data_IF_042465743073
#
_entry.id   IF_042465743073
#
_cell.length_a   1.000
_cell.length_b   1.000
_cell.length_c   1.000
_cell.angle_alpha   90.00
_cell.angle_beta   90.00
_cell.angle_gamma   90.00
#
_symmetry.space_group_name_H-M   'P 1'
#
loop_
_entity.id
_entity.type
_entity.pdbx_description
1 polymer ?
#
# COMPACT_ATOMS: atom_id res chain seq x y z
N UNK A 1 8.01 -1.75 -24.23
CA UNK A 1 8.67 -0.30 -23.47
C UNK A 1 9.87 0.16 -23.20
N UNK A 2 10.09 1.03 -23.33
CA UNK A 2 11.35 2.08 -23.06
C UNK A 2 12.18 1.48 -21.48
N UNK A 3 13.36 1.16 -21.19
CA UNK A 3 13.52 0.98 -19.77
C UNK A 3 13.32 1.53 -18.70
N UNK A 4 13.22 3.01 -18.65
CA UNK A 4 12.88 4.06 -18.10
C UNK A 4 11.59 3.59 -17.50
N UNK A 5 10.77 3.50 -18.42
CA UNK A 5 9.08 3.69 -17.95
C UNK A 5 8.77 2.12 -17.30
N UNK A 6 9.31 1.12 -17.35
CA UNK A 6 9.22 0.12 -16.60
C UNK A 6 9.81 0.09 -14.88
N UNK A 7 11.06 0.60 -15.41
CA UNK A 7 11.61 1.28 -13.86
C UNK A 7 11.06 1.99 -13.25
N UNK A 8 10.43 3.31 -13.93
CA UNK A 8 9.10 4.09 -13.07
C UNK A 8 8.45 3.58 -12.53
N UNK A 9 7.72 2.76 -13.08
CA UNK A 9 6.34 2.19 -12.86
C UNK A 9 6.40 0.60 -11.81
N UNK A 10 7.50 0.22 -11.48
CA UNK A 10 8.04 -0.11 -10.19
C UNK A 10 8.12 0.59 -9.32
N UNK A 11 8.74 1.98 -9.33
CA UNK A 11 9.42 2.29 -8.21
C UNK A 11 7.59 3.08 -7.68
N UNK A 12 6.92 2.92 -8.78
CA UNK A 12 5.20 3.74 -8.50
C UNK A 12 4.70 2.30 -7.76
N UNK A 13 4.69 1.31 -7.92
CA UNK A 13 4.17 0.30 -7.08
C UNK A 13 4.21 0.09 -5.89
N UNK A 14 5.94 0.30 -6.19
CA UNK A 14 6.67 0.23 -4.57
C UNK A 14 6.04 1.22 -3.36
N UNK A 15 5.92 2.57 -3.67
CA UNK A 15 5.70 3.46 -3.07
C UNK A 15 4.17 3.21 -2.67
N UNK A 16 3.04 3.04 -3.72
CA UNK A 16 2.15 2.99 -3.03
C UNK A 16 1.89 1.63 -1.63
N UNK A 17 2.80 0.40 -2.08
CA UNK A 17 2.92 -0.58 -1.56
C UNK A 17 3.89 -0.51 -0.11
N UNK A 18 4.05 0.63 0.26
CA UNK A 18 4.84 1.03 1.19
C UNK A 18 3.76 1.92 1.96
N UNK A 19 3.26 2.57 1.11
CA UNK A 19 2.39 3.80 1.88
C UNK A 19 1.21 2.88 2.20
N UNK A 20 0.85 2.17 1.85
CA UNK A 20 -0.86 1.02 2.05
C UNK A 20 0.27 0.32 3.53
N UNK A 21 1.03 -0.04 3.31
CA UNK A 21 1.36 -0.93 4.84
C UNK A 21 2.03 0.00 5.98
N UNK A 22 2.40 1.38 5.68
CA UNK A 22 3.19 1.81 6.74
C UNK A 22 1.95 2.20 7.82
N UNK A 23 0.91 2.69 7.91
CA UNK A 23 -0.49 2.55 8.71
C UNK A 23 -0.46 1.10 10.07
N UNK A 24 0.03 -0.01 9.62
CA UNK A 24 -0.38 -0.92 10.34
C UNK A 24 1.03 -0.21 11.15
N UNK A 25 2.20 -0.18 10.88
CA UNK A 25 3.56 -0.32 11.55
C UNK A 25 3.63 0.87 12.48
N UNK A 26 2.87 2.16 12.12
CA UNK A 26 2.87 2.84 12.76
C UNK A 26 2.26 2.78 14.32
N UNK A 27 1.19 2.06 14.39
CA UNK A 27 0.05 1.65 15.05
C UNK A 27 0.72 0.36 15.77
N UNK A 28 1.75 -0.83 14.98
CA UNK A 28 2.25 -1.28 15.96
C UNK A 28 2.90 -0.36 16.90
N UNK A 29 4.48 -0.34 16.19
CA UNK A 29 4.75 0.81 16.88
C UNK A 29 4.38 2.02 18.16
N UNK A 30 3.56 2.12 17.80
CA UNK A 30 2.76 3.25 19.23
C UNK A 30 2.24 2.15 19.77
N UNK A 31 1.64 1.32 19.45
CA UNK A 31 1.06 0.35 20.66
C UNK A 31 2.18 -0.18 21.86
N UNK A 32 3.07 -0.53 21.58
CA UNK A 32 4.29 -1.20 21.99
C UNK A 32 4.80 -0.23 23.52
N UNK A 33 4.52 1.32 23.08
CA UNK A 33 4.68 2.63 23.92
C UNK A 33 3.73 2.30 25.15
N UNK A 34 2.71 2.04 24.58
CA UNK A 34 1.41 2.23 25.75
C UNK A 34 1.89 0.99 26.87
N UNK A 35 2.41 -0.35 26.77
CA UNK A 35 2.80 -0.91 28.00
C UNK A 35 3.27 -0.89 28.74
N UNK A 36 4.46 -0.67 28.25
CA UNK A 36 5.76 -0.32 29.56
C UNK A 36 6.80 0.75 28.48
N UNK A 37 7.08 1.61 29.57
CA UNK A 37 8.08 3.15 28.89
C UNK A 37 9.32 2.30 29.60
N UNK A 38 9.89 1.63 28.36
CA UNK A 38 11.82 1.07 28.35
C UNK A 38 12.12 2.13 27.37
N UNK A 39 13.27 2.05 28.01
CA UNK A 39 14.55 3.13 26.78
C UNK A 39 14.84 2.62 25.61
N UNK A 40 14.37 1.53 25.36
CA UNK A 40 13.81 0.63 24.00
C UNK A 40 12.49 0.99 23.40
N UNK A 41 11.57 1.30 24.08
CA UNK A 41 10.08 1.77 23.11
C UNK A 41 10.54 3.54 23.20
N UNK A 42 11.17 4.42 23.88
CA UNK A 42 11.52 5.55 23.97
C UNK A 42 12.35 6.04 22.30
N UNK A 43 13.18 4.82 22.17
CA UNK A 43 14.27 4.86 20.90
C UNK A 43 13.15 4.16 19.68
N UNK A 44 12.71 3.32 19.59
CA UNK A 44 11.44 2.90 18.73
C UNK A 44 10.47 4.03 18.58
N UNK A 45 10.03 5.23 19.87
CA UNK A 45 9.05 5.87 19.45
C UNK A 45 9.88 6.99 18.74
N UNK A 46 11.20 7.37 18.86
CA UNK A 46 11.60 8.51 17.94
C UNK A 46 12.71 7.97 16.47
N UNK A 47 12.35 7.02 16.35
CA UNK A 47 12.34 6.17 15.38
C UNK A 47 11.41 6.13 14.47
N UNK A 48 10.08 5.86 15.09
CA UNK A 48 8.59 6.35 14.40
C UNK A 48 8.61 7.86 13.98
N UNK A 49 8.63 8.59 15.38
CA UNK A 49 9.33 10.08 14.77
C UNK A 49 9.75 10.30 13.84
N UNK A 50 11.33 9.32 13.38
CA UNK A 50 11.87 10.52 12.57
C UNK A 50 11.31 9.78 11.35
N UNK A 51 11.00 7.97 10.75
CA UNK A 51 10.02 7.82 10.23
C UNK A 51 8.40 8.80 9.13
N UNK A 52 8.01 9.08 10.63
CA UNK A 52 7.07 9.79 9.89
C UNK A 52 7.55 11.38 10.09
N UNK A 53 8.50 11.62 10.42
CA UNK A 53 8.94 13.10 9.60
C UNK A 53 9.74 13.41 8.70
N UNK A 54 9.91 12.21 8.37
CA UNK A 54 10.76 11.78 6.84
C UNK A 54 9.64 11.60 5.75
N UNK A 55 8.26 10.78 6.28
CA UNK A 55 7.41 10.76 5.37
C UNK A 55 6.27 11.98 4.89
N UNK A 56 6.41 12.41 6.34
CA UNK A 56 5.24 13.31 6.43
C UNK A 56 5.70 14.53 5.26
N UNK A 57 7.28 15.17 5.33
CA UNK A 57 7.22 15.97 4.40
C UNK A 57 7.37 15.94 3.16
N UNK A 58 7.53 14.88 2.82
CA UNK A 58 7.56 14.65 1.33
C UNK A 58 5.35 14.68 1.10
N UNK A 59 4.94 14.22 1.76
CA UNK A 59 3.83 13.84 1.85
C UNK A 59 3.22 15.07 2.07
N UNK A 60 3.55 16.00 2.71
CA UNK A 60 2.67 17.41 3.09
C UNK A 60 3.05 18.12 2.18
N UNK A 61 4.33 18.54 1.15
CA UNK A 61 4.74 19.44 0.11
C UNK A 61 3.93 18.40 -1.08
N UNK A 62 3.66 17.69 -1.42
CA UNK A 62 2.26 16.76 -2.01
C UNK A 62 1.23 17.40 -1.75
N UNK A 63 0.74 17.32 -0.56
CA UNK A 63 -0.58 17.53 -0.09
C UNK A 63 -1.07 19.35 -0.13
N UNK A 64 -0.05 20.09 -0.29
CA UNK A 64 0.25 21.34 -0.44
C UNK A 64 0.23 21.68 -1.51
N UNK A 65 0.84 20.92 -2.95
CA UNK A 65 0.64 21.13 -4.39
C UNK A 65 -0.64 20.31 -5.17
N UNK A 66 -1.35 19.52 -3.60
CA UNK A 66 -2.63 18.78 -4.32
C UNK A 66 -3.56 20.37 -4.19
N UNK A 67 -3.58 21.89 -3.43
CA UNK A 67 -3.53 22.67 -3.21
C UNK A 67 -3.35 24.01 -4.00
N UNK A 68 -2.31 24.12 -4.24
CA UNK A 68 -1.63 25.29 -5.29
C UNK A 68 -0.84 24.71 -6.27
N UNK A 69 -0.17 25.47 -6.92
CA UNK A 69 0.52 25.29 -8.48
C UNK A 69 1.74 25.10 -7.66
N UNK A 70 2.71 24.00 -8.26
CA UNK A 70 3.77 23.80 -7.41
C UNK A 70 5.05 24.67 -8.05
N UNK A 71 5.43 25.33 -6.99
CA UNK A 71 6.47 26.01 -7.18
C UNK A 71 8.22 25.38 -7.33
N UNK A 72 7.89 24.07 -7.74
CA UNK A 72 9.62 23.24 -7.50
C UNK A 72 8.90 22.11 -9.06
N UNK A 73 10.25 21.94 -9.38
CA UNK A 73 9.73 20.74 -10.72
C UNK A 73 9.53 19.82 -9.76
N UNK A 74 8.97 18.71 -10.65
CA UNK A 74 8.25 17.66 -10.36
C UNK A 74 9.33 16.53 -10.12
N UNK A 75 9.69 16.07 -9.10
CA UNK A 75 10.60 15.17 -8.80
C UNK A 75 10.24 13.59 -9.42
N UNK A 76 11.15 13.15 -10.07
CA UNK A 76 10.75 11.95 -10.77
C UNK A 76 9.75 10.69 -9.87
N UNK A 77 8.83 9.60 -10.23
CA UNK A 77 8.65 8.60 -9.63
C UNK A 77 9.89 7.89 -8.51
N UNK A 78 11.09 7.44 -9.25
CA UNK A 78 11.79 6.25 -9.12
C UNK A 78 13.08 7.16 -8.35
N UNK A 79 13.09 8.82 -8.38
CA UNK A 79 13.88 9.66 -6.86
C UNK A 79 13.20 9.72 -5.97
N UNK A 80 11.58 9.74 -5.79
CA UNK A 80 11.26 9.91 -5.06
C UNK A 80 10.58 8.28 -3.94
N UNK A 81 10.62 7.60 -4.83
CA UNK A 81 10.61 5.72 -4.36
C UNK A 81 11.86 5.37 -3.78
N UNK A 82 13.37 5.98 -4.63
CA UNK A 82 15.14 5.63 -3.58
C UNK A 82 14.92 6.75 -2.77
N UNK A 83 13.96 8.00 -2.68
CA UNK A 83 14.70 8.66 -1.39
C UNK A 83 13.65 8.09 0.19
N UNK A 84 12.90 7.58 -0.45
CA UNK A 84 11.65 6.81 0.70
C UNK A 84 11.91 5.76 1.05
N UNK A 85 12.95 4.90 -0.08
CA UNK A 85 13.37 3.86 0.67
C UNK A 85 14.84 3.54 1.30
N UNK A 86 15.49 4.44 0.85
CA UNK A 86 16.81 4.58 1.59
C UNK A 86 16.03 5.41 2.62
N UNK A 87 15.83 6.25 2.86
CA UNK A 87 15.10 6.80 4.26
C UNK A 87 14.66 5.62 5.47
N UNK A 88 13.72 4.79 4.48
CA UNK A 88 13.20 3.54 5.40
C UNK A 88 14.25 2.61 5.86
N UNK A 89 15.37 2.34 4.94
CA UNK A 89 15.93 1.55 5.11
C UNK A 89 17.29 2.03 6.23
N UNK A 90 17.61 3.42 6.20
CA UNK A 90 18.32 4.17 7.19
C UNK A 90 17.56 4.10 8.48
N UNK A 91 16.31 4.35 8.61
CA UNK A 91 15.82 4.39 10.00
C UNK A 91 15.70 2.91 10.70
N UNK A 92 15.68 2.24 9.98
CA UNK A 92 14.92 0.34 10.25
C UNK A 92 17.03 0.19 10.36
N UNK A 93 18.24 0.72 9.81
CA UNK A 93 19.27 0.70 10.57
C UNK A 93 19.58 1.45 11.87
N UNK A 94 19.19 2.26 11.56
CA UNK A 94 19.49 3.24 12.95
C UNK A 94 18.70 2.90 14.65
N UNK A 95 17.34 2.02 13.96
CA UNK A 95 16.58 1.82 15.00
C UNK A 95 17.35 0.16 15.27
N UNK A 96 17.56 -1.11 14.73
CA UNK A 96 18.27 -1.90 15.04
C UNK A 96 19.71 -1.81 16.26
N UNK A 97 20.23 -0.29 15.46
CA UNK A 97 21.45 0.04 16.17
C UNK A 97 20.95 0.66 17.35
N UNK A 98 20.19 1.47 17.95
CA UNK A 98 19.32 1.68 18.75
C UNK A 98 19.14 0.60 20.21
N UNK A 99 18.20 0.10 19.32
CA UNK A 99 17.60 -1.92 19.73
C UNK A 99 19.05 -2.57 20.85
N UNK A 100 19.97 -2.64 19.72
CA UNK A 100 20.94 -3.68 20.03
C UNK A 100 21.81 -2.74 21.51
N UNK A 101 21.75 -1.33 20.85
CA UNK A 101 22.78 -0.06 22.03
C UNK A 101 22.29 -0.65 23.41
N UNK A 102 20.78 -0.64 23.39
CA UNK A 102 20.09 -0.07 24.46
C UNK A 102 19.45 -1.78 25.49
N UNK A 103 19.34 -2.92 24.48
CA UNK A 103 19.15 -4.61 24.92
C UNK A 103 20.61 -5.22 24.91
N UNK A 104 21.23 -4.21 25.89
CA UNK A 104 22.48 -4.63 25.93
C UNK A 104 22.93 -5.83 27.07
N UNK A 105 21.41 -6.67 27.29
CA UNK A 105 21.31 -7.75 27.80
C UNK A 105 20.32 -8.96 27.21
N UNK A 106 20.17 -8.43 26.07
CA UNK A 106 19.39 -9.67 25.15
C UNK A 106 19.87 -9.52 24.13
N UNK A 107 20.52 -10.85 23.81
CA UNK A 107 21.43 -11.54 22.42
C UNK A 107 21.42 -10.95 21.28
N UNK A 108 22.43 -10.87 20.22
CA UNK A 108 21.88 -10.22 19.14
C UNK A 108 20.80 -11.18 18.23
N UNK A 109 20.77 -12.84 18.35
CA UNK A 109 20.19 -13.44 17.94
C UNK A 109 18.29 -13.27 18.06
N UNK A 110 18.12 -12.62 18.83
CA UNK A 110 16.52 -12.37 19.37
C UNK A 110 16.19 -10.93 18.49
N UNK A 111 17.09 -10.31 18.33
CA UNK A 111 16.75 -8.80 17.57
C UNK A 111 16.57 -9.32 16.02
N UNK A 112 17.49 -10.15 15.34
CA UNK A 112 17.17 -10.57 14.39
C UNK A 112 16.39 -11.15 13.90
N UNK A 113 15.73 -11.73 14.50
CA UNK A 113 13.87 -12.90 14.60
C UNK A 113 13.51 -11.60 14.70
N UNK A 114 13.54 -10.93 15.53
CA UNK A 114 11.62 -9.81 15.62
C UNK A 114 12.16 -8.73 14.14
N UNK A 115 13.11 -8.58 13.72
CA UNK A 115 13.34 -7.85 12.59
C UNK A 115 12.75 -8.04 11.31
N UNK A 116 13.27 -10.09 10.90
CA UNK A 116 13.36 -10.82 9.91
C UNK A 116 11.15 -10.92 10.47
N UNK A 117 11.13 -10.96 11.46
CA UNK A 117 9.23 -11.24 11.16
C UNK A 117 8.71 -9.61 11.20
N UNK A 118 8.90 -8.40 11.73
CA UNK A 118 8.67 -7.50 11.49
C UNK A 118 8.57 -6.96 9.81
N UNK A 119 9.44 -7.39 9.13
CA UNK A 119 9.82 -7.22 7.64
C UNK A 119 8.91 -8.00 6.66
N UNK A 120 8.64 -9.89 6.99
CA UNK A 120 7.82 -10.14 6.46
C UNK A 120 6.20 -9.88 6.73
N UNK A 121 5.87 -9.55 7.39
CA UNK A 121 4.89 -8.58 7.95
C UNK A 121 4.55 -7.42 7.03
N UNK A 122 5.75 -6.71 6.74
CA UNK A 122 6.11 -5.33 6.02
C UNK A 122 5.40 -6.01 4.25
N UNK A 123 6.18 -6.81 3.66
CA UNK A 123 6.45 -7.89 2.82
C UNK A 123 4.79 -8.61 2.67
N UNK A 124 4.13 -8.82 3.70
CA UNK A 124 2.82 -9.32 3.32
C UNK A 124 1.75 -8.78 2.88
N UNK A 125 1.63 -7.16 3.49
CA UNK A 125 0.78 -6.39 3.45
C UNK A 125 0.87 -5.51 2.02
N UNK A 126 2.57 -5.44 1.81
CA UNK A 126 2.48 -4.59 0.55
C UNK A 126 2.71 -5.38 -0.91
N UNK A 127 2.74 -6.90 -0.77
CA UNK A 127 2.74 -7.56 -2.38
C UNK A 127 1.32 -7.00 -2.95
N UNK A 128 -0.10 -7.15 -2.12
CA UNK A 128 -0.82 -6.86 -2.69
C UNK A 128 -1.19 -5.85 -3.56
N UNK A 129 -1.30 -4.84 -3.07
CA UNK A 129 -1.10 -3.44 -3.95
C UNK A 129 -0.09 -3.03 -4.11
N UNK A 130 1.23 -3.74 -4.37
CA UNK A 130 2.31 -3.40 -5.19
C UNK A 130 1.86 -4.54 -6.52
N UNK A 131 1.35 -5.63 -6.89
CA UNK A 131 1.10 -6.39 -7.64
C UNK A 131 -0.07 -5.77 -8.28
N UNK A 132 -1.52 -5.30 -7.54
CA UNK A 132 -2.76 -4.73 -8.26
C UNK A 132 -1.94 -3.36 -9.02
N UNK A 133 -1.23 -2.58 -8.38
CA UNK A 133 -0.81 -1.21 -8.68
C UNK A 133 0.02 -1.50 -10.46
N UNK A 134 0.80 -2.52 -10.43
CA UNK A 134 1.79 -3.03 -11.90
C UNK A 134 0.39 -3.59 -12.70
N UNK A 135 -0.42 -4.22 -12.07
CA UNK A 135 -1.59 -4.81 -13.15
C UNK A 135 -2.61 -3.52 -13.78
N UNK A 136 -2.51 -2.35 -12.86
CA UNK A 136 -3.23 -1.43 -13.19
C UNK A 136 -2.21 -0.71 -14.18
N UNK A 137 -0.47 -0.50 -14.16
CA UNK A 137 -0.17 -0.02 -15.22
C UNK A 137 0.09 -0.92 -16.30
N UNK A 138 -0.09 -2.13 -16.44
CA UNK A 138 -0.32 -3.20 -17.67
C UNK A 138 -1.62 -3.04 -18.16
N UNK A 139 -2.67 -2.27 -17.22
CA UNK A 139 -3.71 -2.09 -18.08
C UNK A 139 -3.86 -1.64 -19.42
N UNK A 140 -3.17 -0.95 -19.52
CA UNK A 140 -2.93 -0.06 -21.08
C UNK A 140 -2.61 -1.00 -21.95
N UNK A 141 -2.15 -2.04 -22.01
CA UNK A 141 -1.88 -3.27 -23.40
C UNK A 141 -2.92 -4.00 -23.63
N UNK A 142 -2.71 -4.67 -24.17
CA UNK A 142 -3.65 -5.50 -25.11
C UNK A 142 -4.82 -6.46 -23.78
N UNK A 143 -5.83 -6.47 -24.40
CA UNK A 143 -6.67 -6.87 -23.45
C UNK A 143 -6.28 -8.49 -22.91
N UNK A 144 -5.79 -8.95 -24.13
CA UNK A 144 -5.26 -10.50 -24.07
C UNK A 144 -3.98 -10.43 -22.89
N UNK A 145 -3.20 -9.18 -22.82
CA UNK A 145 -1.68 -9.55 -21.86
C UNK A 145 -2.72 -8.68 -20.37
N UNK A 146 -2.86 -7.91 -20.35
CA UNK A 146 -3.83 -6.90 -18.94
C UNK A 146 -4.42 -7.92 -18.22
N UNK A 147 -5.45 -8.97 -18.61
CA UNK A 147 -5.81 -9.84 -17.60
C UNK A 147 -5.59 -10.92 -17.07
N UNK A 148 -4.27 -11.92 -17.95
CA UNK A 148 -3.49 -12.42 -17.30
C UNK A 148 -2.58 -11.83 -16.15
N UNK A 149 -1.83 -10.52 -16.31
CA UNK A 149 -1.46 -9.64 -15.52
C UNK A 149 -2.03 -9.74 -14.32
N UNK A 150 -3.31 -9.03 -14.50
CA UNK A 150 -4.29 -8.70 -13.09
C UNK A 150 -4.73 -10.36 -12.81
N UNK A 151 -5.00 -11.36 -13.16
CA UNK A 151 -5.20 -12.83 -12.74
C UNK A 151 -4.10 -13.17 -12.23
N UNK A 152 -2.76 -13.04 -12.32
CA UNK A 152 -1.29 -13.21 -11.52
C UNK A 152 -1.62 -12.02 -10.32
N UNK A 153 -2.12 -10.81 -10.10
CA UNK A 153 -2.08 -10.28 -9.07
C UNK A 153 -2.71 -10.83 -8.14
N UNK A 154 -4.07 -11.64 -8.35
CA UNK A 154 -4.61 -12.08 -7.15
C UNK A 154 -4.35 -12.96 -7.04
N UNK A 155 -3.67 -14.44 -8.08
CA UNK A 155 -3.34 -14.95 -7.79
C UNK A 155 -1.94 -15.19 -6.61
N UNK A 156 -0.83 -14.40 -6.71
CA UNK A 156 -0.05 -13.66 -5.80
C UNK A 156 -0.52 -13.50 -4.56
N UNK A 157 -1.69 -12.60 -4.14
CA UNK A 157 -2.15 -12.24 -3.45
C UNK A 157 -2.30 -13.35 -2.43
N UNK A 158 -3.20 -14.07 -3.42
CA UNK A 158 -3.74 -15.32 -2.09
C UNK A 158 -2.93 -16.87 -1.67
N UNK A 159 -1.62 -16.76 -2.73
CA UNK A 159 -0.59 -17.15 -2.73
C UNK A 159 0.26 -17.34 -1.06
N UNK A 160 0.60 -15.53 -1.40
CA UNK A 160 1.00 -15.07 -0.10
C UNK A 160 0.40 -14.93 1.62
N UNK A 161 -1.19 -14.93 0.82
CA UNK A 161 -2.24 -15.33 2.36
C UNK A 161 -1.85 -16.93 2.42
N UNK A 162 -2.19 -18.17 1.76
CA UNK A 162 -1.72 -19.25 2.14
C UNK A 162 -0.29 -19.47 2.84
N UNK A 163 0.73 -18.91 1.86
CA UNK A 163 2.25 -19.35 2.39
C UNK A 163 2.57 -18.55 4.09
N UNK A 164 1.60 -17.98 4.53
CA UNK A 164 2.15 -16.91 5.38
C UNK A 164 0.99 -17.41 6.57
N UNK A 165 0.00 -18.64 6.66
CA UNK A 165 -0.07 -19.48 7.27
C UNK A 165 -1.77 -18.06 8.01
N UNK A 166 -2.20 -17.19 6.85
CA UNK A 166 -3.28 -16.75 6.62
C UNK A 166 -4.90 -17.66 7.28
N UNK A 167 -5.66 -17.47 8.47
CA UNK A 167 -7.08 -18.16 8.60
C UNK A 167 -7.97 -17.69 7.14
N UNK A 168 -8.33 -19.35 6.52
CA UNK A 168 -9.38 -18.90 5.29
C UNK A 168 -10.62 -17.61 5.61
N UNK A 169 -11.61 -17.26 6.70
CA UNK A 169 -11.76 -16.06 6.70
C UNK A 169 -10.50 -14.65 6.64
N UNK A 170 -9.77 -14.73 7.16
CA UNK A 170 -8.56 -13.45 7.06
C UNK A 170 -8.00 -13.10 5.10
N UNK A 171 -8.18 -14.67 4.61
CA UNK A 171 -7.63 -14.38 3.72
C UNK A 171 -8.91 -14.12 2.01
N UNK A 172 -10.36 -14.20 2.39
CA UNK A 172 -11.22 -13.92 2.02
C UNK A 172 -11.64 -12.57 2.40
N UNK A 173 -11.51 -11.95 3.41
CA UNK A 173 -11.82 -10.88 3.87
C UNK A 173 -11.01 -9.65 3.17
N UNK A 174 -9.84 -10.42 2.99
CA UNK A 174 -8.94 -9.53 2.06
C UNK A 174 -8.62 -9.40 0.83
N UNK A 175 -9.03 -10.54 0.35
CA UNK A 175 -8.90 -10.45 -1.37
C UNK A 175 -10.15 -10.13 -1.74
N UNK A 176 -11.63 -10.32 -1.29
CA UNK A 176 -12.75 -9.99 -2.30
C UNK A 176 -12.82 -8.29 -2.59
N UNK A 177 -12.08 -7.79 -1.24
CA UNK A 177 -12.02 -6.52 -1.56
C UNK A 177 -10.83 -5.55 -2.54
N UNK A 178 -9.86 -6.58 -2.56
CA UNK A 178 -8.51 -6.17 -3.07
C UNK A 178 -8.74 -6.72 -4.87
N UNK A 179 -9.60 -7.83 -4.97
CA UNK A 179 -10.19 -7.96 -6.37
C UNK A 179 -11.33 -6.88 -6.76
N UNK A 180 -12.23 -6.19 -5.77
CA UNK A 180 -13.37 -5.34 -6.85
C UNK A 180 -12.43 -4.23 -6.91
N UNK A 181 -11.16 -3.90 -5.99
CA UNK A 181 -10.36 -2.64 -6.17
C UNK A 181 -9.16 -2.87 -7.38
N UNK A 182 -8.74 -4.08 -7.80
CA UNK A 182 -8.42 -4.38 -9.22
C UNK A 182 -8.70 -4.24 -10.33
N UNK A 183 -10.45 -4.81 -10.67
CA UNK A 183 -11.26 -4.58 -11.53
C UNK A 183 -11.74 -3.26 -11.78
N UNK A 184 -11.83 -2.17 -10.82
CA UNK A 184 -12.33 -0.92 -10.79
C UNK A 184 -11.33 -0.19 -11.19
N UNK A 185 -9.92 -0.62 -11.12
CA UNK A 185 -8.62 0.25 -11.19
C UNK A 185 -8.15 0.28 -12.82
N UNK A 186 -8.51 -1.48 -13.20
CA UNK A 186 -7.83 -1.64 -14.69
C UNK A 186 -9.22 -0.97 -15.35
N UNK A 187 -10.49 -1.20 -14.80
CA UNK A 187 -11.59 -0.53 -15.95
C UNK A 187 -10.92 1.66 -15.84
N UNK A 188 -10.77 1.47 -14.77
CA UNK A 188 -10.19 3.44 -15.20
C UNK A 188 -9.11 3.51 -15.80
N UNK A 189 -8.12 3.04 -15.43
CA UNK A 189 -6.80 3.14 -16.32
C UNK A 189 -7.04 2.64 -17.92
N UNK A 190 -8.37 1.66 -18.15
CA UNK A 190 -8.34 1.58 -19.52
C UNK A 190 -9.25 2.67 -20.20
N UNK A 191 -10.14 3.38 -19.94
CA UNK A 191 -10.97 4.19 -20.05
C UNK A 191 -9.89 5.86 -20.48
N UNK A 192 -9.22 6.08 -19.00
CA UNK A 192 -8.69 7.44 -19.29
C UNK A 192 -7.27 7.05 -18.65
N UNK A 193 -6.27 8.01 -19.25
CA UNK A 193 -5.03 7.95 -18.79
C UNK A 193 -4.56 9.22 -18.64
N UNK A 194 -4.63 10.09 -17.80
CA UNK A 194 -4.60 11.51 -17.96
C UNK A 194 -3.82 11.40 -16.47
N UNK A 195 -3.73 12.89 -15.78
CA UNK A 195 -3.09 13.20 -14.26
C UNK A 195 -3.83 12.64 -13.18
N UNK A 196 -5.14 12.58 -13.31
CA UNK A 196 -6.11 12.25 -12.69
C UNK A 196 -6.57 10.71 -12.10
N UNK A 197 -6.08 10.10 -13.12
CA UNK A 197 -6.32 8.79 -13.55
C UNK A 197 -6.19 8.12 -11.59
N UNK A 198 -4.78 8.63 -11.05
CA UNK A 198 -4.34 7.43 -10.17
C UNK A 198 -5.31 8.32 -8.73
N UNK A 199 -5.64 9.47 -9.10
CA UNK A 199 -6.97 10.25 -7.84
C UNK A 199 -8.17 9.87 -8.38
N UNK A 200 -8.43 9.25 -8.99
CA UNK A 200 -10.02 8.62 -9.21
C UNK A 200 -9.45 7.20 -9.00
N UNK A 201 -8.60 6.31 -8.64
CA UNK A 201 -8.33 4.55 -8.31
C UNK A 201 -7.96 5.02 -6.65
N UNK A 202 -7.83 5.91 -6.17
CA UNK A 202 -7.72 6.39 -4.77
C UNK A 202 -9.00 6.79 -4.44
N UNK A 203 -9.68 7.42 -5.32
CA UNK A 203 -11.45 7.12 -4.61
C UNK A 203 -11.90 6.06 -4.89
N UNK A 204 -12.04 5.04 -5.84
CA UNK A 204 -12.61 4.14 -6.13
C UNK A 204 -12.00 3.06 -4.95
N UNK A 205 -10.45 2.93 -4.50
CA UNK A 205 -10.28 2.05 -3.45
C UNK A 205 -10.72 2.49 -2.28
N UNK A 206 -11.14 3.61 -2.00
CA UNK A 206 -11.89 4.53 -0.37
C UNK A 206 -12.82 4.33 -0.60
N UNK A 207 -13.95 4.15 -1.77
CA UNK A 207 -15.17 3.40 -1.72
C UNK A 207 -15.47 2.64 -1.85
N UNK A 208 -14.67 1.40 -2.18
CA UNK A 208 -14.67 0.02 -2.59
C UNK A 208 -14.56 -0.39 -0.69
N UNK A 209 -13.34 0.18 -0.41
CA UNK A 209 -12.91 0.35 1.52
C UNK A 209 -14.20 0.26 1.97
N UNK A 210 -14.54 1.56 2.20
CA UNK A 210 -15.82 1.89 3.19
C UNK A 210 -17.28 0.91 3.04
N UNK A 211 -17.18 0.40 1.57
CA UNK A 211 -18.56 0.02 1.72
C UNK A 211 -18.16 -1.32 1.90
N UNK A 212 -17.30 -2.00 2.01
CA UNK A 212 -16.36 -3.43 2.39
C UNK A 212 -16.61 -3.08 3.79
N UNK A 213 -15.91 -2.27 4.29
CA UNK A 213 -16.07 -2.47 5.86
C UNK A 213 -17.11 -2.06 6.44
N UNK A 214 -18.40 -1.40 6.22
CA UNK A 214 -19.56 -0.87 6.26
C UNK A 214 -20.31 -2.36 5.88
N UNK A 215 -20.18 -2.70 4.75
CA UNK A 215 -21.21 -4.60 4.97
C UNK A 215 -20.67 -5.13 6.03
N UNK A 216 -19.49 -5.55 6.16
CA UNK A 216 -19.32 -6.18 7.13
C UNK A 216 -19.41 -6.22 8.85
N UNK A 217 -19.27 -5.21 8.56
CA UNK A 217 -20.04 -4.42 9.96
C UNK A 217 -21.27 -4.62 10.31
N UNK A 218 -21.86 -4.26 9.33
CA UNK A 218 -23.59 -4.62 9.27
C UNK A 218 -23.89 -5.88 9.41
N UNK A 219 -22.97 -7.05 8.39
CA UNK A 219 -23.36 -7.81 8.58
C UNK A 219 -23.02 -8.93 9.98
N UNK A 220 -21.91 -8.17 10.47
CA UNK A 220 -21.62 -8.89 11.95
C UNK A 220 -22.50 -8.56 12.95
N UNK A 221 -22.69 -7.54 12.59
CA UNK A 221 -23.92 -6.87 13.84
C UNK A 221 -25.42 -7.49 13.77
N UNK A 222 -25.68 -7.77 12.72
CA UNK A 222 -26.99 -8.47 12.19
C UNK A 222 -26.74 -10.51 12.54
N UNK A 223 -25.49 -10.80 12.40
CA UNK A 223 -25.17 -12.07 13.09
C UNK A 223 -25.17 -12.02 14.75
N UNK A 224 -24.64 -10.76 15.30
CA UNK A 224 -24.62 -10.62 16.59
C UNK A 224 -26.03 -10.65 17.07
N UNK A 225 -27.06 -9.77 16.57
CA UNK A 225 -28.24 -9.83 17.06
C UNK A 225 -29.18 -11.11 16.98
N UNK A 226 -28.66 -12.09 15.81
CA UNK A 226 -29.24 -13.39 15.75
C UNK A 226 -28.92 -14.06 16.79
N UNK A 227 -27.49 -13.74 17.63
CA UNK A 227 -26.91 -15.11 18.20
C UNK A 227 -25.83 -15.98 17.84
N UNK A 228 -25.80 -15.55 16.22
CA UNK A 228 -25.26 -16.50 15.91
C UNK A 228 -23.83 -16.64 16.20
N UNK A 229 -23.10 -17.04 16.91
CA UNK A 229 -21.47 -16.77 17.67
C UNK A 229 -20.30 -17.43 16.84
N UNK A 230 -20.72 -18.41 15.89
CA UNK A 230 -20.63 -19.24 15.11
C UNK A 230 -19.72 -18.82 13.81
N UNK A 231 -20.34 -17.97 13.94
CA UNK A 231 -19.71 -17.35 11.97
C UNK A 231 -18.89 -15.69 12.77
N UNK A 232 -18.00 -15.07 12.82
CA UNK A 232 -17.15 -13.85 12.89
C UNK A 232 -16.41 -13.76 11.33
N UNK A 233 -17.27 -12.17 11.22
CA UNK A 233 -16.66 -12.04 9.95
C UNK A 233 -15.36 -11.28 9.79
N UNK A 234 -15.27 -10.82 11.25
CA UNK A 234 -13.81 -9.83 11.58
C UNK A 234 -14.22 -9.83 12.85
N UNK A 235 -12.45 -10.12 13.54
CA UNK A 235 -12.28 -9.57 14.86
C UNK A 235 -12.02 -7.84 14.90
N UNK A 236 -12.19 -7.92 16.22
CA UNK A 236 -12.04 -5.87 16.49
C UNK A 236 -10.62 -5.71 15.69
N UNK A 237 -9.69 -6.49 16.31
CA UNK A 237 -7.98 -5.45 15.76
C UNK A 237 -8.07 -5.95 14.01
N UNK A 238 -8.51 -7.15 13.34
CA UNK A 238 -8.97 -7.25 11.79
C UNK A 238 -9.30 -6.43 11.43
N UNK A 239 -10.25 -5.95 12.03
CA UNK A 239 -11.53 -4.62 11.72
C UNK A 239 -10.18 -3.26 11.29
N UNK A 240 -9.33 -3.02 12.11
CA UNK A 240 -8.92 -2.12 12.53
C UNK A 240 -7.69 -2.06 11.37
N UNK A 241 -7.23 -3.12 11.65
CA UNK A 241 -5.65 -3.67 10.56
C UNK A 241 -6.12 -3.04 9.24
N UNK A 242 -7.38 -3.71 8.71
CA UNK A 242 -8.28 -3.30 7.26
C UNK A 242 -8.11 -2.29 7.00
N UNK A 243 -8.54 -1.42 7.95
CA UNK A 243 -9.34 -0.08 8.09
C UNK A 243 -7.59 0.81 7.59
N UNK A 244 -6.62 0.74 8.52
CA UNK A 244 -5.48 1.36 8.30
C UNK A 244 -4.71 0.98 7.03
N UNK A 245 -5.11 -0.46 6.45
CA UNK A 245 -4.22 -0.26 5.41
C UNK A 245 -4.85 0.22 4.50
N UNK A 246 -6.52 0.52 4.00
CA UNK A 246 -7.13 1.06 3.19
C UNK A 246 -6.75 2.66 3.37
N UNK A 247 -6.59 3.18 4.46
CA UNK A 247 -6.14 4.46 4.49
C UNK A 247 -4.92 5.00 3.48
N UNK A 248 -3.72 4.32 4.46
CA UNK A 248 -2.68 4.07 3.35
C UNK A 248 -2.54 4.19 2.20
N UNK A 249 -3.46 2.71 1.73
CA UNK A 249 -3.26 2.80 0.06
C UNK A 249 -3.99 3.72 -0.40
N UNK A 250 -5.27 4.38 -0.29
CA UNK A 250 -5.71 5.85 -0.74
C UNK A 250 -4.49 7.10 -0.42
N UNK A 251 -3.79 6.88 0.53
CA UNK A 251 -3.08 8.26 0.97
C UNK A 251 -2.09 7.85 -0.21
N UNK A 252 -1.63 6.47 -0.66
CA UNK A 252 -0.60 6.23 -1.57
C UNK A 252 -0.55 6.93 -2.68
N UNK A 253 -1.74 6.33 -3.29
CA UNK A 253 -1.93 7.23 -4.79
C UNK A 253 -2.64 8.08 -4.45
N UNK A 254 -3.21 9.07 -3.49
CA UNK A 254 -3.07 10.64 -3.54
C UNK A 254 -1.81 11.52 -4.06
N UNK A 255 -1.00 10.73 -2.91
CA UNK A 255 0.38 11.91 -2.94
C UNK A 255 1.29 10.87 -4.01
N UNK A 256 0.89 10.01 -4.81
CA UNK A 256 1.98 9.19 -5.37
C UNK A 256 2.74 10.16 -6.27
N UNK A 257 4.22 10.06 -6.92
CA UNK A 257 4.89 10.78 -7.74
C UNK A 257 4.06 10.63 -9.28
N UNK A 258 4.27 11.72 -9.78
CA UNK A 258 3.81 12.14 -11.43
C UNK A 258 4.31 11.07 -12.23
N UNK A 259 3.64 9.76 -12.20
CA UNK A 259 3.70 9.19 -13.33
C UNK A 259 3.04 8.91 -14.52
N UNK A 260 1.68 9.70 -14.73
CA UNK A 260 1.06 10.27 -16.12
C UNK A 260 1.16 10.88 -16.69
N UNK A 261 1.23 11.43 -17.89
CA UNK A 261 1.64 12.73 -17.91
C UNK A 261 0.31 13.45 -18.06
N UNK A 262 1.15 14.56 -18.17
CA UNK A 262 0.10 15.94 -17.81
C UNK A 262 -0.84 16.23 -19.34
N UNK A 263 -0.75 15.32 -20.49
CA UNK A 263 -1.79 15.96 -21.53
C UNK A 263 -1.86 13.98 -21.99
N UNK A 264 -3.88 14.24 -21.54
CA UNK A 264 -4.34 12.87 -22.25
C UNK A 264 -3.69 12.44 -23.53
N UNK A 265 -3.21 11.41 -23.26
CA UNK A 265 -3.21 10.26 -24.59
C UNK A 265 -4.37 9.89 -24.48
N UNK A 266 -5.05 10.84 -25.42
CA UNK A 266 -6.86 10.08 -26.24
C UNK A 266 -6.14 8.85 -26.65
N UNK A 267 -7.17 7.76 -25.96
CA UNK A 267 -7.36 6.69 -26.18
C UNK A 267 -7.71 6.62 -28.08
N UNK A 268 -7.92 7.52 -28.86
CA UNK A 268 -8.36 7.94 -30.66
C UNK A 268 -7.34 7.72 -31.15
N UNK A 269 -6.53 6.22 -31.67
CA UNK A 269 -5.74 6.39 -32.49
C UNK A 269 -6.51 5.79 -34.03
N UNK A 270 -7.42 6.70 -34.27
CA UNK A 270 -7.81 6.70 -35.56
C UNK A 270 -7.32 6.66 -36.54
N UNK A 271 -6.16 6.70 -36.65
CA UNK A 271 -4.83 6.90 -37.35
C UNK A 271 -4.58 5.64 -38.30
N UNK A 272 -4.63 4.45 -38.18
CA UNK A 272 -4.61 3.20 -38.25
C UNK A 272 -4.83 2.63 -39.56
N UNK A 273 -5.99 2.90 -39.23
CA UNK A 273 -7.48 2.11 -40.60
C UNK A 273 -6.88 2.55 -41.67
N UNK A 274 -6.42 3.55 -42.27
CA UNK A 274 -6.20 3.86 -43.97
C UNK A 274 -4.96 4.05 -43.98
N UNK A 275 -4.03 2.97 -44.20
CA UNK A 275 -3.12 3.02 -45.17
C UNK A 275 -2.92 1.42 -45.48
N UNK A 276 -3.05 0.56 -46.39
CA UNK A 276 -2.50 -1.00 -47.01
C UNK A 276 -3.37 -1.70 -46.45
#
# INVERSE_FOLDING_TARGET
>A
MPLRRVSNGFFFALWVAVCAAAPEFLWQGLFSLFGHFSLTDAAAALLIGAILAFFVEPVLERLRSLGDEPKHAEKSPAFAACEALGFAVVAVCVHEAITVYVAASHGNAQAGENLAKAVAQAVQWAVTPFFITVAWLVGREPSWFAWPVAAIAVVVSGIVGVVCGWDMHVLVTSLIPAIFVLIAGCVIVREQWDATTFRRCARATGVIAVTWLVLSGVLQLVLWLAHVQAFRVYDWLEFWSDARFYVGWVTGLLVAPGFVPDTPLSAGGKGWRWRR
#
